data_IF_906401296940
#
_entry.id   IF_906401296940
#
_cell.length_a   1.000
_cell.length_b   1.000
_cell.length_c   1.000
_cell.angle_alpha   90.00
_cell.angle_beta   90.00
_cell.angle_gamma   90.00
#
_symmetry.space_group_name_H-M   'P 1'
#
loop_
_entity.id
_entity.type
_entity.pdbx_description
1 polymer ?
#
# COMPACT_ATOMS: atom_id res chain seq x y z
N UNK A 1 -2.05 0.26 5.16
CA UNK A 1 -2.63 -0.68 4.69
C UNK A 1 -2.30 -1.67 3.87
N UNK A 2 -2.48 -2.93 3.38
CA UNK A 2 -1.86 -3.39 2.50
C UNK A 2 -1.28 -3.21 1.21
N UNK A 3 -0.34 -3.47 0.39
CA UNK A 3 0.04 -2.90 -0.55
C UNK A 3 -1.03 -3.32 -1.50
N UNK A 4 -1.67 -4.92 -1.96
CA UNK A 4 -2.61 -4.75 -2.66
C UNK A 4 -4.40 -4.28 -2.57
N UNK A 5 -4.79 -3.84 -1.30
CA UNK A 5 -5.67 -2.97 -1.22
C UNK A 5 -5.02 -1.83 -1.47
N UNK A 6 -4.29 -1.08 -1.89
CA UNK A 6 -3.93 0.36 -2.14
C UNK A 6 -3.92 0.63 -3.61
N UNK A 7 -3.18 -0.91 -4.58
CA UNK A 7 -3.82 -1.20 -5.88
C UNK A 7 -5.25 -1.21 -6.01
N UNK A 8 -6.15 -1.77 -5.59
CA UNK A 8 -7.38 -1.78 -6.35
C UNK A 8 -8.11 -0.63 -5.86
N UNK A 9 -7.73 0.37 -4.67
CA UNK A 9 -8.42 1.58 -4.31
C UNK A 9 -7.83 2.42 -5.41
N UNK A 10 -6.68 2.63 -5.85
CA UNK A 10 -6.11 3.49 -6.61
C UNK A 10 -6.68 3.32 -7.90
N UNK A 11 -6.41 2.16 -8.58
CA UNK A 11 -6.96 1.53 -10.03
C UNK A 11 -8.83 2.10 -10.20
N UNK A 12 -9.30 1.94 -9.22
CA UNK A 12 -11.08 2.71 -9.05
C UNK A 12 -10.55 3.80 -9.09
N UNK A 13 -10.40 4.64 -8.03
CA UNK A 13 -10.64 5.92 -8.12
C UNK A 13 -10.12 7.10 -8.83
N UNK A 14 -8.36 6.36 -9.46
CA UNK A 14 -8.13 6.91 -10.24
C UNK A 14 -8.18 6.57 -11.92
N UNK A 15 -9.47 6.27 -12.09
CA UNK A 15 -10.44 5.61 -13.24
C UNK A 15 -9.73 4.41 -14.55
N UNK A 16 -8.38 3.92 -13.87
CA UNK A 16 -7.72 2.82 -14.14
C UNK A 16 -8.58 1.52 -14.95
N UNK A 17 -9.64 1.07 -13.73
CA UNK A 17 -10.73 0.65 -14.51
C UNK A 17 -11.37 0.59 -15.96
N UNK A 18 -11.74 1.81 -16.05
CA UNK A 18 -12.43 2.44 -17.01
C UNK A 18 -11.57 3.17 -18.28
N UNK A 19 -10.60 3.22 -18.22
CA UNK A 19 -9.55 3.78 -19.07
C UNK A 19 -7.70 2.85 -18.65
N UNK A 20 -7.70 1.71 -19.23
CA UNK A 20 -6.48 0.63 -18.84
C UNK A 20 -5.26 1.71 -19.30
N UNK A 21 -4.73 2.35 -20.26
CA UNK A 21 -4.02 3.42 -20.68
C UNK A 21 -3.14 3.80 -19.11
N UNK A 22 -4.14 4.20 -18.15
CA UNK A 22 -3.60 4.53 -16.60
C UNK A 22 -3.18 3.68 -16.03
N UNK A 23 -3.35 2.36 -16.41
CA UNK A 23 -3.49 0.91 -15.57
C UNK A 23 -1.63 1.12 -14.85
N UNK A 24 -0.74 1.11 -15.89
CA UNK A 24 0.33 1.26 -15.99
C UNK A 24 1.29 2.09 -14.56
N UNK A 25 0.77 3.42 -14.97
CA UNK A 25 1.50 4.17 -14.14
C UNK A 25 0.78 4.48 -12.53
N UNK A 26 -0.91 4.38 -12.40
CA UNK A 26 -1.44 4.01 -11.55
C UNK A 26 -1.04 2.60 -10.23
N UNK A 27 -0.55 1.65 -11.01
CA UNK A 27 0.10 0.67 -10.06
C UNK A 27 1.45 0.87 -9.87
N UNK A 28 2.19 1.35 -11.01
CA UNK A 28 3.54 1.86 -10.26
C UNK A 28 3.21 2.62 -8.98
N UNK A 29 2.39 4.03 -8.89
CA UNK A 29 2.59 4.79 -7.82
C UNK A 29 1.68 4.18 -6.74
N UNK A 30 1.13 2.94 -6.95
CA UNK A 30 0.47 2.27 -5.64
C UNK A 30 1.02 1.59 -4.41
N UNK A 31 2.19 1.07 -5.64
CA UNK A 31 3.21 0.08 -5.42
C UNK A 31 4.98 0.62 -4.45
N UNK A 32 5.00 1.87 -5.33
CA UNK A 32 6.47 2.38 -5.06
C UNK A 32 6.72 2.78 -3.91
N UNK A 33 5.85 3.28 -2.91
CA UNK A 33 5.55 3.77 -1.49
C UNK A 33 6.34 2.30 -0.67
N UNK A 34 5.79 1.58 -0.91
CA UNK A 34 5.81 0.25 -0.12
C UNK A 34 7.06 -0.47 -0.63
N UNK A 35 7.65 -0.26 -1.93
CA UNK A 35 8.54 -1.31 -2.50
C UNK A 35 9.87 -1.99 -1.39
N UNK A 36 10.43 -0.41 -0.47
CA UNK A 36 11.40 -0.38 0.14
C UNK A 36 11.12 -1.56 1.16
N UNK A 37 10.25 -1.71 1.62
CA UNK A 37 9.44 -2.75 2.90
C UNK A 37 9.98 -4.13 2.04
N UNK A 38 9.12 -4.22 0.66
CA UNK A 38 9.24 -5.65 0.33
C UNK A 38 10.97 -5.76 -0.05
N UNK A 39 11.66 -4.91 -0.65
CA UNK A 39 13.19 -5.33 -0.13
C UNK A 39 13.89 -5.20 0.84
N UNK A 40 13.40 -4.76 1.84
CA UNK A 40 14.02 -4.76 3.38
C UNK A 40 13.47 -6.14 3.58
N UNK A 41 12.40 -6.53 3.63
CA UNK A 41 11.71 -7.77 3.71
C UNK A 41 12.50 -9.31 3.27
N UNK A 42 12.20 -9.01 1.40
CA UNK A 42 13.68 -9.95 1.16
C UNK A 42 14.77 -9.97 1.40
N UNK A 43 15.76 -9.10 1.88
CA UNK A 43 17.26 -8.84 2.21
C UNK A 43 17.32 -9.57 3.48
N UNK A 44 16.76 -9.51 3.98
CA UNK A 44 16.71 -9.86 5.25
C UNK A 44 16.55 -11.17 5.80
N UNK A 45 15.31 -11.59 5.06
CA UNK A 45 14.90 -13.10 5.23
C UNK A 45 15.81 -13.96 4.46
N UNK A 46 16.60 -13.43 3.28
CA UNK A 46 17.93 -13.95 2.87
C UNK A 46 19.10 -14.23 3.78
N UNK A 47 19.08 -13.12 5.11
CA UNK A 47 20.39 -13.39 5.54
C UNK A 47 20.02 -13.88 7.06
N UNK A 48 18.57 -14.82 6.73
CA UNK A 48 18.00 -15.83 8.05
C UNK A 48 17.58 -15.45 9.38
N UNK A 49 17.13 -14.02 8.95
CA UNK A 49 16.54 -13.44 10.26
C UNK A 49 15.34 -13.63 10.25
N UNK A 50 14.73 -13.79 11.72
CA UNK A 50 13.29 -13.96 11.92
C UNK A 50 12.34 -13.10 11.51
N UNK A 51 11.33 -13.17 11.40
CA UNK A 51 10.13 -11.77 11.61
C UNK A 51 9.85 -10.99 12.61
N UNK A 52 10.58 -11.78 13.45
CA UNK A 52 10.56 -10.48 14.71
C UNK A 52 11.63 -9.71 14.97
N UNK A 53 12.87 -10.08 14.37
CA UNK A 53 14.24 -9.36 14.14
C UNK A 53 13.54 -8.02 13.26
N UNK A 54 12.95 -8.46 11.87
CA UNK A 54 12.72 -7.89 11.16
C UNK A 54 11.69 -6.83 11.16
N UNK A 55 10.85 -7.14 12.02
CA UNK A 55 9.41 -6.10 11.86
C UNK A 55 10.07 -5.38 13.61
N UNK A 56 10.82 -5.78 14.19
CA UNK A 56 10.61 -4.57 15.59
C UNK A 56 12.68 -4.57 15.45
N UNK A 57 13.36 -4.35 15.10
CA UNK A 57 14.70 -3.87 14.42
C UNK A 57 14.69 -3.45 13.22
N UNK A 58 14.78 -4.38 12.23
CA UNK A 58 15.28 -3.75 10.93
C UNK A 58 14.26 -2.70 10.52
N UNK A 59 13.21 -3.08 10.47
CA UNK A 59 11.67 -1.89 10.16
C UNK A 59 12.16 -0.50 10.55
N UNK A 60 12.72 -0.60 11.86
CA UNK A 60 13.01 1.01 12.48
C UNK A 60 14.60 1.43 12.21
N UNK A 61 15.51 0.76 11.43
CA UNK A 61 16.29 1.40 11.52
C UNK A 61 16.41 2.53 10.47
N UNK A 62 17.36 3.46 10.85
CA UNK A 62 16.97 4.96 10.49
C UNK A 62 17.39 5.38 8.46
N UNK A 63 17.86 4.39 8.18
CA UNK A 63 18.27 4.30 6.67
C UNK A 63 17.39 4.14 5.79
N UNK A 64 16.59 2.55 6.50
CA UNK A 64 15.30 1.88 5.93
C UNK A 64 13.98 2.78 6.09
N UNK A 65 13.82 3.68 6.93
CA UNK A 65 12.97 4.42 7.22
C UNK A 65 13.14 5.98 6.77
N UNK A 66 14.22 6.42 6.27
CA UNK A 66 14.62 7.32 5.37
C UNK A 66 13.97 7.20 4.13
N UNK A 67 14.70 6.49 3.54
CA UNK A 67 13.80 6.01 1.95
C UNK A 67 12.20 5.44 2.18
N UNK A 68 11.91 4.84 3.01
CA UNK A 68 10.44 4.82 3.01
C UNK A 68 9.51 5.96 3.48
N UNK A 69 10.16 7.12 4.13
CA UNK A 69 9.20 7.80 4.70
C UNK A 69 9.83 8.75 3.50
N UNK A 70 10.48 9.03 2.45
CA UNK A 70 10.88 10.00 1.67
C UNK A 70 9.71 9.39 0.47
N UNK A 71 9.76 8.28 0.29
CA UNK A 71 8.26 7.69 -0.58
C UNK A 71 7.04 7.78 -0.46
N UNK A 72 6.71 7.92 1.13
CA UNK A 72 5.58 8.56 1.65
C UNK A 72 5.16 9.85 2.02
N UNK A 73 6.26 10.72 1.68
CA UNK A 73 6.34 12.33 2.15
C UNK A 73 5.64 12.75 0.99
N UNK A 74 4.53 13.80 1.59
CA UNK A 74 3.63 14.79 0.63
C UNK A 74 4.24 15.76 0.34
N UNK A 75 5.16 16.03 1.02
CA UNK A 75 6.00 17.63 0.41
C UNK A 75 7.10 17.34 -0.80
N UNK A 76 7.82 15.98 -1.01
CA UNK A 76 8.70 15.13 -1.93
C UNK A 76 8.13 15.03 -3.27
N UNK A 77 6.61 13.91 -2.88
CA UNK A 77 5.61 13.81 -4.00
C UNK A 77 5.44 14.90 -4.63
N UNK A 78 5.15 16.13 -3.84
CA UNK A 78 3.89 17.51 -4.21
C UNK A 78 5.47 18.30 -5.82
N UNK A 79 6.62 18.46 -4.51
CA UNK A 79 7.78 18.94 -5.37
C UNK A 79 8.06 18.31 -6.93
N UNK A 80 7.92 16.89 -6.86
CA UNK A 80 8.02 15.91 -8.54
C UNK A 80 6.60 15.92 -9.14
N UNK A 81 5.45 15.89 -8.29
CA UNK A 81 4.05 16.85 -8.94
C UNK A 81 4.45 17.43 -9.70
N UNK A 82 5.04 19.05 -9.01
CA UNK A 82 5.11 20.24 -9.80
C UNK A 82 5.42 20.25 -10.85
N UNK A 83 6.77 19.47 -10.73
CA UNK A 83 7.51 19.30 -11.86
C UNK A 83 7.04 18.48 -12.92
N UNK A 84 6.14 16.93 -12.83
CA UNK A 84 5.76 16.74 -13.99
C UNK A 84 4.64 17.64 -14.33
N UNK A 85 3.88 18.58 -13.93
CA UNK A 85 2.95 19.36 -14.18
C UNK A 85 3.45 20.11 -15.60
N UNK A 86 4.64 21.19 -14.88
CA UNK A 86 5.33 21.87 -15.71
C UNK A 86 5.91 21.06 -16.82
N UNK A 87 6.43 19.95 -16.88
CA UNK A 87 7.28 19.52 -17.95
C UNK A 87 6.26 18.53 -19.01
N UNK A 88 5.08 18.66 -18.47
CA UNK A 88 3.90 18.31 -19.39
C UNK A 88 4.14 16.86 -19.50
N UNK A 89 4.29 15.88 -17.91
CA UNK A 89 4.54 14.77 -18.21
C UNK A 89 3.33 13.93 -17.84
N UNK A 90 2.26 13.52 -18.18
CA UNK A 90 1.00 12.72 -17.78
C UNK A 90 0.95 11.32 -17.37
N UNK A 91 2.27 10.39 -17.26
CA UNK A 91 1.76 9.55 -16.70
C UNK A 91 2.81 9.39 -15.42
N UNK A 92 3.98 10.38 -14.92
CA UNK A 92 4.44 10.89 -13.97
C UNK A 92 3.35 11.69 -13.16
N UNK A 93 2.34 12.43 -13.22
CA UNK A 93 0.94 13.21 -12.61
C UNK A 93 0.26 12.18 -11.88
N UNK A 94 0.01 10.59 -13.02
CA UNK A 94 -0.70 9.71 -12.61
C UNK A 94 0.03 8.64 -11.32
N UNK A 95 1.53 8.39 -11.04
CA UNK A 95 2.10 8.27 -10.65
C UNK A 95 2.32 9.03 -9.18
N UNK A 96 2.33 10.30 -9.33
CA UNK A 96 2.48 11.21 -8.14
C UNK A 96 0.68 11.03 -7.13
N UNK A 97 -0.19 10.80 -8.44
CA UNK A 97 -1.71 11.20 -7.52
C UNK A 97 -1.67 9.73 -7.34
N UNK A 98 -1.23 8.64 -7.18
CA UNK A 98 -1.38 6.88 -6.94
C UNK A 98 -0.54 7.15 -5.74
N UNK A 99 0.47 7.48 -5.80
CA UNK A 99 1.38 7.76 -4.23
C UNK A 99 0.77 9.05 -3.41
N UNK A 100 -0.17 9.71 -3.66
CA UNK A 100 -0.50 10.62 -2.61
C UNK A 100 -1.64 9.70 -2.09
N UNK A 101 -2.87 9.59 -3.06
CA UNK A 101 -3.57 8.31 -2.93
C UNK A 101 -3.05 7.81 -1.23
N UNK A 102 -2.07 6.39 -1.91
CA UNK A 102 -2.02 5.89 -1.23
C UNK A 102 -0.79 6.06 0.37
N UNK A 103 -0.35 7.33 0.29
CA UNK A 103 -0.03 7.85 1.62
C UNK A 103 -1.05 8.92 2.26
N UNK A 104 -2.29 8.94 1.94
CA UNK A 104 -3.40 9.35 2.26
C UNK A 104 -4.60 8.59 3.10
N UNK A 105 -4.05 7.13 2.83
CA UNK A 105 -4.95 5.99 3.57
C UNK A 105 -4.05 5.86 4.14
N UNK A 106 -2.42 5.39 4.42
CA UNK A 106 -1.55 5.14 5.53
C UNK A 106 -1.58 6.28 6.93
N UNK A 107 -1.65 7.39 6.17
CA UNK A 107 -1.88 8.68 7.17
C UNK A 107 -3.06 8.60 8.15
N UNK A 108 -4.29 7.48 7.70
CA UNK A 108 -5.18 7.06 8.99
C UNK A 108 -5.20 5.71 9.27
N UNK A 109 -4.29 5.09 8.77
CA UNK A 109 -4.33 3.57 9.21
C UNK A 109 -3.11 3.18 9.85
N UNK A 110 -2.57 4.04 10.51
CA UNK A 110 -0.84 3.36 11.06
C UNK A 110 -0.89 4.04 12.58
N UNK A 111 -0.50 3.64 13.93
CA UNK A 111 -0.46 4.12 15.01
C UNK A 111 0.96 3.98 14.89
N UNK A 112 1.65 3.13 15.48
CA UNK A 112 3.24 3.27 16.39
C UNK A 112 3.80 2.88 15.32
N UNK A 113 3.74 2.41 13.87
CA UNK A 113 4.38 2.18 12.52
C UNK A 113 4.40 3.54 11.46
N UNK A 114 3.31 4.42 12.27
CA UNK A 114 3.05 5.57 11.24
C UNK A 114 4.71 6.09 10.30
N UNK A 115 4.26 6.67 9.48
CA UNK A 115 5.36 7.13 8.68
C UNK A 115 5.45 8.86 8.80
N UNK A 116 6.53 9.06 8.11
CA UNK A 116 6.66 10.62 8.59
C UNK A 116 6.21 11.24 7.33
N UNK A 117 4.93 11.70 6.77
CA UNK A 117 4.85 11.86 5.65
C UNK A 117 5.04 13.56 5.43
N UNK A 118 5.42 14.02 6.31
CA UNK A 118 5.99 15.60 5.93
C UNK A 118 7.81 15.70 6.50
N UNK A 119 8.52 14.43 6.05
CA UNK A 119 9.84 14.70 5.42
C UNK A 119 10.38 15.25 4.65
N UNK A 120 11.11 16.12 4.40
CA UNK A 120 11.99 16.45 5.40
C UNK A 120 11.34 17.56 6.25
N UNK A 121 10.97 18.05 5.86
CA UNK A 121 10.44 19.64 6.75
C UNK A 121 9.83 19.10 7.95
N UNK A 122 9.23 18.15 8.27
CA UNK A 122 9.04 17.44 9.79
C UNK A 122 9.20 16.14 10.13
N UNK A 123 9.77 16.42 11.03
CA UNK A 123 9.91 14.50 12.03
C UNK A 123 8.69 13.74 12.07
N UNK A 124 7.83 14.67 12.28
CA UNK A 124 6.48 14.84 12.99
C UNK A 124 5.63 12.87 12.24
N UNK A 125 5.14 12.55 13.12
CA UNK A 125 4.06 11.32 12.80
C UNK A 125 2.69 11.34 13.31
N UNK A 126 1.74 11.27 12.58
CA UNK A 126 0.98 11.26 12.95
C UNK A 126 -0.08 9.67 13.88
N UNK A 127 0.12 9.82 15.39
CA UNK A 127 -0.34 8.48 15.52
C UNK A 127 -1.57 7.98 15.39
N UNK A 128 -2.13 7.56 14.53
CA UNK A 128 -3.75 7.51 14.19
C UNK A 128 -4.57 6.54 15.41
N UNK A 129 -5.58 7.17 15.37
CA UNK A 129 -6.71 6.39 16.67
C UNK A 129 -6.91 5.02 16.28
N UNK A 130 -6.85 4.58 14.72
CA UNK A 130 -7.10 3.14 13.87
C UNK A 130 -5.68 2.82 13.25
N UNK A 131 -5.85 1.58 13.38
CA UNK A 131 -4.52 0.83 12.97
C UNK A 131 -5.24 -0.15 11.94
N UNK A 132 -4.73 -0.64 10.33
CA UNK A 132 -5.20 -1.36 9.87
C UNK A 132 -4.78 -3.12 10.23
N UNK A 133 -3.30 -2.82 11.56
CA UNK A 133 -2.83 -4.02 11.44
C UNK A 133 -3.02 -4.49 13.59
N UNK A 134 -3.16 -3.29 14.01
CA UNK A 134 -2.70 -3.13 15.36
C UNK A 134 -4.14 -3.70 16.43
N UNK A 135 -4.28 -4.91 16.87
CA UNK A 135 -5.26 -4.95 17.63
C UNK A 135 -5.89 -4.46 18.68
N UNK A 136 -4.98 -3.44 19.85
CA UNK A 136 -5.38 -2.61 20.24
C UNK A 136 -6.12 -1.03 19.68
N UNK A 137 -5.49 -0.56 18.34
CA UNK A 137 -6.49 -0.24 17.64
C UNK A 137 -7.24 -0.24 16.01
N UNK A 138 -7.78 -1.03 16.96
CA UNK A 138 -8.70 -1.46 15.88
C UNK A 138 -8.58 -2.51 14.59
N UNK A 139 -7.42 -3.43 14.85
CA UNK A 139 -6.70 -3.90 13.28
C UNK A 139 -7.62 -5.12 13.01
N UNK A 140 -7.92 -5.72 14.07
CA UNK A 140 -8.63 -7.48 14.22
C UNK A 140 -10.31 -7.02 13.85
N UNK A 141 -10.60 -5.51 13.14
CA UNK A 141 -11.90 -5.22 12.73
C UNK A 141 -11.57 -4.91 11.68
N UNK A 142 -10.67 -3.57 11.06
CA UNK A 142 -10.25 -3.12 9.61
C UNK A 142 -9.65 -4.10 8.84
N UNK A 143 -8.62 -5.29 9.77
CA UNK A 143 -7.95 -6.18 8.75
C UNK A 143 -8.66 -7.39 7.71
N UNK A 144 -9.57 -7.48 8.91
CA UNK A 144 -10.89 -8.30 7.85
C UNK A 144 -12.00 -7.30 7.25
N UNK A 145 -12.03 -6.19 7.54
CA UNK A 145 -12.98 -5.00 6.80
C UNK A 145 -12.01 -4.97 5.33
N UNK A 146 -11.11 -4.28 5.42
CA UNK A 146 -10.26 -4.49 4.28
C UNK A 146 -9.75 -5.83 3.17
N UNK A 147 -9.78 -6.72 3.58
CA UNK A 147 -9.91 -7.86 2.87
C UNK A 147 -10.97 -8.81 2.23
N UNK A 148 -12.34 -8.56 2.80
CA UNK A 148 -13.57 -8.71 2.19
C UNK A 148 -13.86 -7.79 1.24
N UNK A 149 -13.41 -6.03 1.40
CA UNK A 149 -13.46 -5.34 0.60
C UNK A 149 -12.68 -5.56 -0.55
N UNK A 150 -11.84 -5.80 -0.57
CA UNK A 150 -10.54 -5.95 -1.54
C UNK A 150 -11.07 -7.13 -2.79
N UNK A 151 -11.52 -7.92 -1.50
CA UNK A 151 -12.07 -9.21 -2.94
C UNK A 151 -13.22 -8.92 -3.44
N UNK A 152 -14.00 -8.50 -2.58
CA UNK A 152 -15.53 -7.91 -3.41
C UNK A 152 -15.42 -6.82 -4.96
N UNK A 153 -14.32 -6.03 -4.56
CA UNK A 153 -13.79 -4.92 -5.59
C UNK A 153 -13.16 -5.90 -6.50
N UNK A 154 -12.06 -6.79 -6.32
CA UNK A 154 -11.70 -7.34 -7.04
C UNK A 154 -12.41 -8.39 -8.09
N UNK A 155 -13.56 -8.94 -7.55
CA UNK A 155 -14.74 -9.73 -7.83
C UNK A 155 -15.61 -8.72 -9.43
N UNK A 156 -16.16 -7.50 -8.46
CA UNK A 156 -16.74 -6.20 -9.29
C UNK A 156 -16.09 -5.59 -10.08
N UNK A 157 -14.66 -5.90 -10.41
CA UNK A 157 -13.96 -4.73 -11.37
C UNK A 157 -13.55 -5.95 -12.53
N UNK A 158 -13.38 -7.28 -12.17
CA UNK A 158 -13.29 -8.39 -13.18
C UNK A 158 -14.03 -8.69 -14.17
N UNK A 159 -15.51 -8.39 -13.13
CA UNK A 159 -16.65 -8.69 -14.00
C UNK A 159 -17.22 -7.42 -14.86
N UNK A 160 -17.15 -6.16 -14.55
CA UNK A 160 -17.04 -4.86 -15.18
C UNK A 160 -16.08 -4.32 -16.68
N UNK A 161 -14.78 -4.43 -16.08
CA UNK A 161 -13.67 -4.15 -16.78
C UNK A 161 -14.14 -4.85 -18.04
N UNK A 162 -13.33 -4.19 -19.09
CA UNK A 162 -13.45 -4.13 -21.22
C UNK A 162 -12.09 -5.12 -20.75
N UNK A 163 -10.96 -4.52 -20.14
CA UNK A 163 -9.52 -4.91 -20.28
C UNK A 163 -8.99 -6.27 -19.63
N UNK A 164 -8.66 -7.20 -20.87
CA UNK A 164 -7.96 -7.92 -19.85
C UNK A 164 -6.77 -7.93 -19.19
N UNK A 165 -6.17 -7.17 -19.29
CA UNK A 165 -4.61 -6.37 -18.16
C UNK A 165 -5.46 -6.24 -17.13
N UNK A 166 -6.20 -4.82 -16.91
CA UNK A 166 -6.69 -4.73 -15.27
C UNK A 166 -7.49 -6.40 -14.92
N UNK A 167 -8.69 -6.85 -15.80
CA UNK A 167 -8.51 -8.05 -15.13
C UNK A 167 -7.47 -8.96 -14.58
N UNK A 168 -6.47 -9.46 -15.25
CA UNK A 168 -5.56 -10.61 -14.46
C UNK A 168 -4.84 -9.46 -13.66
N UNK A 169 -4.83 -8.40 -13.87
CA UNK A 169 -4.19 -7.73 -12.15
C UNK A 169 -5.15 -7.56 -11.19
N UNK A 170 -6.46 -7.54 -11.02
CA UNK A 170 -7.27 -7.90 -9.83
C UNK A 170 -7.52 -9.01 -9.33
N UNK A 171 -7.34 -10.02 -10.39
CA UNK A 171 -8.17 -11.68 -10.36
C UNK A 171 -6.52 -11.84 -9.43
N UNK A 172 -5.21 -11.39 -9.65
CA UNK A 172 -4.34 -12.11 -8.91
C UNK A 172 -4.30 -11.07 -7.46
N UNK A 173 -4.80 -10.18 -7.27
CA UNK A 173 -4.70 -9.49 -6.13
C UNK A 173 -6.32 -10.24 -5.38
N UNK A 174 -6.59 -10.11 -6.00
CA UNK A 174 -8.08 -11.21 -5.22
C UNK A 174 -7.46 -12.50 -4.58
N UNK A 175 -6.62 -13.76 -5.53
CA UNK A 175 -6.60 -14.69 -5.26
C UNK A 175 -5.69 -14.56 -3.92
N UNK A 176 -4.65 -14.03 -4.22
CA UNK A 176 -3.85 -13.69 -2.82
C UNK A 176 -4.29 -12.94 -1.37
N UNK A 177 -5.58 -12.12 -1.95
CA UNK A 177 -6.38 -12.35 -0.26
C UNK A 177 -7.19 -13.10 0.09
N UNK A 178 -7.73 -14.00 -0.85
CA UNK A 178 -8.55 -14.90 -1.07
C UNK A 178 -7.22 -15.99 0.49
N UNK A 179 -6.18 -16.12 -0.51
CA UNK A 179 -5.43 -17.16 0.13
C UNK A 179 -5.07 -16.92 1.99
N UNK A 180 -4.71 -15.51 1.91
CA UNK A 180 -4.47 -15.05 3.09
C UNK A 180 -5.59 -15.37 3.97
N UNK A 181 -6.77 -14.56 3.60
CA UNK A 181 -7.88 -15.13 4.62
C UNK A 181 -8.33 -16.54 4.82
N UNK A 182 -8.34 -17.82 4.24
CA UNK A 182 -7.96 -18.73 3.74
C UNK A 182 -6.95 -19.22 5.36
N UNK A 183 -5.70 -18.96 4.91
CA UNK A 183 -4.75 -18.50 5.93
C UNK A 183 -4.91 -18.71 7.33
N UNK A 184 -5.39 -17.12 7.56
CA UNK A 184 -5.92 -16.70 9.02
C UNK A 184 -6.83 -17.09 9.97
N UNK A 185 -7.60 -17.56 8.66
CA UNK A 185 -9.13 -18.76 9.32
C UNK A 185 -8.42 -19.87 9.52
N UNK A 186 -7.66 -20.78 9.32
CA UNK A 186 -6.97 -21.99 9.79
C UNK A 186 -6.67 -21.66 10.96
N UNK A 187 -5.41 -21.08 10.96
CA UNK A 187 -4.72 -20.33 12.07
C UNK A 187 -5.66 -19.59 13.09
N UNK A 188 -6.46 -19.16 13.47
CA UNK A 188 -7.74 -19.09 14.03
C UNK A 188 -8.23 -20.44 14.65
N UNK A 189 -9.09 -21.01 13.73
CA UNK A 189 -9.45 -22.28 14.21
C UNK A 189 -8.20 -23.29 15.16
N UNK A 190 -6.98 -23.31 14.62
CA UNK A 190 -6.41 -24.28 15.28
C UNK A 190 -5.79 -23.59 16.69
N UNK A 191 -6.04 -22.95 16.96
CA UNK A 191 -5.52 -22.29 18.29
C UNK A 191 -7.21 -21.95 19.39
N UNK A 192 -8.16 -21.99 18.75
CA UNK A 192 -9.08 -22.09 19.57
C UNK A 192 -9.90 -23.68 20.08
#
# INVERSE_FOLDING_TARGET
MNTPAHVVLNLVLLGATKEPRRTAPVLAGAVLPDLPIVVLYAYERLRGMSEAWIWRTAYYDSRWQAVIDALHSLPLILVVLGAALLLGWPRLVLICASMMLHAAVDFFLHHGDAHRHFFPLLDWRFASPVSYWDPRHFGNIVAPMEAIGVVAACALIARTTRSPSVRSVVAGIGLLYLAYLVFALRMWTVLS
#
